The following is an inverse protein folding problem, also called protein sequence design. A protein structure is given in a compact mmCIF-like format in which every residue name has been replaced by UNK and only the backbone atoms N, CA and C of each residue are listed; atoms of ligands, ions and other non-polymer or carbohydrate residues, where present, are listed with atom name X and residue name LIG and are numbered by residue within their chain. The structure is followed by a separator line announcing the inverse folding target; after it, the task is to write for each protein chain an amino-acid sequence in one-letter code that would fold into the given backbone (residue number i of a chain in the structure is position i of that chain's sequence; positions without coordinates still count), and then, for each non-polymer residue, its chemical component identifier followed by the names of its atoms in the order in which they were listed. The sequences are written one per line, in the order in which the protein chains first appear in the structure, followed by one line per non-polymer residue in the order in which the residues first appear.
data_IF_105081843591
#
_entry.id   IF_105081843591
#
_cell.length_a   1.000
_cell.length_b   1.000
_cell.length_c   1.000
_cell.angle_alpha   90.00
_cell.angle_beta   90.00
_cell.angle_gamma   90.00
#
_symmetry.space_group_name_H-M   'P 1'
#
loop_
_entity.id
_entity.type
_entity.pdbx_description
1 polymer ?
#
# COMPACT_ATOMS: atom_id res chain seq x y z
N UNK A 1 -27.27 7.83 -9.80
CA UNK A 1 -26.17 6.74 -9.08
C UNK A 1 -26.00 7.27 -7.43
N UNK A 2 -26.54 5.94 -6.93
CA UNK A 2 -26.33 6.42 -5.35
C UNK A 2 -24.95 6.45 -5.12
N UNK A 3 -23.69 7.64 -4.53
CA UNK A 3 -22.74 7.50 -4.16
C UNK A 3 -22.43 6.19 -3.21
N UNK A 4 -21.38 6.15 -3.00
CA UNK A 4 -20.47 4.74 -2.32
C UNK A 4 -20.40 5.61 -1.20
N UNK A 5 -21.35 5.04 0.33
CA UNK A 5 -21.12 5.86 1.56
C UNK A 5 -19.51 5.06 1.64
N UNK A 6 -18.84 5.47 2.44
CA UNK A 6 -17.50 5.61 3.05
C UNK A 6 -18.17 3.97 4.14
N UNK A 7 -17.77 2.89 4.31
CA UNK A 7 -17.58 1.51 4.91
C UNK A 7 -16.36 1.44 5.94
N UNK A 8 -16.34 1.73 7.16
CA UNK A 8 -15.35 1.87 7.89
C UNK A 8 -14.29 0.87 8.09
N UNK A 9 -13.31 0.40 7.98
CA UNK A 9 -12.47 -0.77 8.21
C UNK A 9 -13.02 -1.30 9.58
N UNK A 10 -12.75 -2.18 10.19
CA UNK A 10 -13.18 -2.88 10.94
C UNK A 10 -11.81 -2.60 12.03
N UNK A 11 -12.04 -1.43 13.25
CA UNK A 11 -10.87 -1.67 13.95
C UNK A 11 -10.49 -0.17 13.88
N UNK A 12 -10.77 0.97 13.15
CA UNK A 12 -9.99 1.97 12.28
C UNK A 12 -10.76 2.96 12.00
N UNK A 13 -10.72 4.05 12.99
CA UNK A 13 -11.30 5.23 12.66
C UNK A 13 -10.03 5.80 11.00
N UNK A 14 -10.84 6.37 10.34
CA UNK A 14 -10.04 7.48 9.48
C UNK A 14 -9.56 8.49 9.87
N UNK A 15 -9.67 8.63 11.36
CA UNK A 15 -8.64 9.47 11.68
C UNK A 15 -7.31 9.13 12.58
N UNK A 16 -7.37 7.49 13.16
CA UNK A 16 -6.49 6.86 13.65
C UNK A 16 -5.39 6.61 12.23
N UNK A 17 -6.44 6.60 11.14
CA UNK A 17 -5.59 5.34 9.83
C UNK A 17 -4.70 7.16 9.29
N UNK A 18 -5.55 8.28 9.72
CA UNK A 18 -4.81 9.41 9.16
C UNK A 18 -2.73 9.81 9.91
N UNK A 19 -3.32 9.76 11.03
CA UNK A 19 -2.30 9.98 12.31
C UNK A 19 -1.53 8.97 11.76
N UNK A 20 -1.38 7.76 11.89
CA UNK A 20 -0.72 6.63 11.54
C UNK A 20 0.00 6.91 9.93
N UNK A 21 -0.61 7.14 8.81
CA UNK A 21 -0.13 7.29 8.06
C UNK A 21 0.68 8.48 7.52
N UNK A 22 0.62 9.64 8.35
CA UNK A 22 1.37 10.63 8.63
C UNK A 22 2.52 10.58 9.71
N UNK A 23 2.51 9.83 10.36
CA UNK A 23 3.75 8.96 11.27
C UNK A 23 4.52 8.36 10.23
N UNK A 24 4.24 7.02 9.51
CA UNK A 24 5.06 6.02 8.58
C UNK A 24 5.25 6.93 7.83
N UNK A 25 4.95 8.44 7.18
CA UNK A 25 5.45 9.20 6.35
C UNK A 25 6.72 9.54 6.92
N UNK A 26 6.69 9.99 7.85
CA UNK A 26 8.31 10.67 8.48
C UNK A 26 9.43 9.49 8.83
N UNK A 27 9.11 8.21 8.72
CA UNK A 27 10.00 7.41 9.08
C UNK A 27 10.35 6.50 7.96
N UNK A 28 10.77 5.08 8.25
CA UNK A 28 11.71 4.37 7.01
C UNK A 28 10.50 3.73 6.82
N UNK A 29 9.43 4.26 6.17
CA UNK A 29 8.11 3.52 5.60
C UNK A 29 7.97 3.72 4.25
N UNK A 30 7.19 3.18 3.07
CA UNK A 30 7.06 3.39 2.39
C UNK A 30 5.47 3.12 2.26
N UNK A 31 4.17 3.80 1.72
CA UNK A 31 3.00 3.61 1.75
C UNK A 31 2.64 3.71 -0.02
N UNK A 32 1.49 2.84 -0.12
CA UNK A 32 0.69 2.63 -0.93
C UNK A 32 -0.81 2.11 -0.41
N UNK A 33 -1.54 2.13 -1.80
CA UNK A 33 -2.93 2.02 -1.17
C UNK A 33 -3.34 1.53 -2.78
N UNK A 34 -4.72 0.57 -2.47
CA UNK A 34 -5.05 -0.55 -3.80
C UNK A 34 -6.51 -0.79 -3.28
N UNK A 35 -7.32 -0.63 -4.56
CA UNK A 35 -9.17 -0.84 -4.49
C UNK A 35 -8.85 -2.43 -5.33
N UNK A 36 -9.16 -3.38 -4.14
CA UNK A 36 -9.07 -4.52 -4.86
C UNK A 36 -10.28 -5.13 -4.54
N UNK A 37 -10.51 -5.82 -6.12
CA UNK A 37 -12.20 -6.34 -6.18
C UNK A 37 -11.99 -7.35 -7.31
N UNK A 38 -12.69 -8.37 -6.28
CA UNK A 38 -12.62 -9.75 -6.89
C UNK A 38 -13.49 -9.64 -8.16
N UNK A 39 -13.44 -10.78 -8.95
CA UNK A 39 -13.88 -10.72 -10.47
C UNK A 39 -14.13 -9.71 -12.08
N UNK A 40 -13.18 -8.49 -11.23
CA UNK A 40 -13.21 -7.46 -12.27
C UNK A 40 -12.46 -7.76 -12.96
N UNK A 41 -12.67 -7.68 -14.94
CA UNK A 41 -11.84 -7.67 -16.00
C UNK A 41 -10.22 -6.66 -15.32
N UNK A 42 -9.39 -7.07 -16.08
CA UNK A 42 -7.88 -6.26 -15.69
C UNK A 42 -8.10 -6.22 -17.51
N UNK A 43 -7.39 -4.77 -17.66
CA UNK A 43 -7.44 -3.31 -16.96
C UNK A 43 -9.45 -3.10 -16.48
N UNK A 44 -9.24 -2.50 -15.66
CA UNK A 44 -10.88 -2.03 -15.16
C UNK A 44 -10.57 -0.24 -14.06
N UNK A 45 -11.38 0.24 -14.56
CA UNK A 45 -11.13 1.83 -14.02
C UNK A 45 -12.10 2.51 -13.69
N UNK A 46 -12.42 2.93 -12.42
CA UNK A 46 -14.25 3.78 -11.98
C UNK A 46 -14.33 4.62 -13.13
N UNK A 47 -15.11 5.66 -12.81
CA UNK A 47 -15.60 7.16 -13.03
C UNK A 47 -15.19 7.89 -12.77
N UNK A 48 -13.73 7.98 -11.98
CA UNK A 48 -13.32 8.96 -11.63
C UNK A 48 -11.42 8.44 -12.35
N UNK A 49 -11.26 7.89 -12.78
CA UNK A 49 -10.00 7.63 -13.47
C UNK A 49 -9.30 6.45 -12.76
N UNK A 50 -9.79 5.96 -11.47
CA UNK A 50 -8.73 5.25 -10.72
C UNK A 50 -8.92 3.74 -11.33
N UNK A 51 -7.76 3.26 -11.32
CA UNK A 51 -7.53 1.61 -11.72
C UNK A 51 -7.59 0.79 -10.71
N UNK A 52 -8.59 0.05 -10.55
CA UNK A 52 -8.73 -0.97 -9.94
C UNK A 52 -7.49 -2.26 -10.26
N UNK A 53 -7.48 -3.02 -8.83
CA UNK A 53 -6.61 -4.23 -8.95
C UNK A 53 -4.91 -3.57 -9.02
N UNK A 54 -4.72 -2.45 -8.92
CA UNK A 54 -3.39 -1.73 -9.02
C UNK A 54 -3.13 -0.86 -7.87
N UNK A 55 -1.56 -0.77 -7.43
CA UNK A 55 -1.02 -0.77 -6.53
C UNK A 55 -0.53 1.28 -6.72
N UNK A 56 -0.67 1.89 -5.94
CA UNK A 56 -0.69 3.48 -5.85
C UNK A 56 0.37 3.80 -5.07
N UNK A 57 1.16 4.48 -5.10
CA UNK A 57 2.61 5.02 -3.77
C UNK A 57 1.70 6.45 -3.18
N UNK A 58 1.43 6.09 -2.01
CA UNK A 58 0.74 7.78 -1.26
C UNK A 58 2.69 8.57 -1.22
N UNK A 59 2.59 9.48 -1.97
CA UNK A 59 4.12 10.33 -2.09
C UNK A 59 4.39 11.01 -0.97
N UNK A 60 3.46 11.92 -0.72
CA UNK A 60 3.01 12.92 0.57
C UNK A 60 2.12 13.16 1.03
N UNK A 61 1.80 14.19 1.73
CA UNK A 61 0.26 14.27 2.38
C UNK A 61 0.47 15.34 4.03
N UNK A 62 -0.19 15.97 4.01
CA UNK A 62 -0.77 16.34 5.23
C UNK A 62 -2.05 17.35 5.13
N UNK A 63 -2.21 18.23 6.24
CA UNK A 63 -3.20 19.39 6.45
C UNK A 63 -2.34 20.22 6.16
N UNK A 64 -3.41 21.23 4.76
CA UNK A 64 -2.80 22.37 4.33
C UNK A 64 -4.44 23.24 4.11
N UNK A 65 -4.38 24.07 4.69
CA UNK A 65 -5.36 25.37 5.06
C UNK A 65 -6.48 24.31 5.68
N UNK A 66 -7.82 24.55 5.48
CA UNK A 66 -8.74 23.65 5.92
C UNK A 66 -8.64 22.06 5.48
N UNK A 67 -8.05 21.36 4.83
CA UNK A 67 -8.17 20.25 3.67
C UNK A 67 -6.85 19.02 4.09
N UNK A 68 -6.68 17.89 4.42
CA UNK A 68 -6.31 16.98 4.53
C UNK A 68 -5.99 16.27 3.02
N UNK A 69 -4.79 16.33 2.74
CA UNK A 69 -4.47 16.82 1.33
C UNK A 69 -3.39 15.25 0.65
N UNK A 70 -3.13 14.71 0.10
CA UNK A 70 -2.39 13.55 0.02
C UNK A 70 -2.18 13.78 -1.78
N UNK A 71 -0.90 13.04 -2.23
CA UNK A 71 -0.52 13.37 -3.57
C UNK A 71 -0.17 11.56 -3.72
N UNK A 72 -0.91 11.37 -4.36
CA UNK A 72 -0.56 9.70 -4.82
C UNK A 72 0.03 9.76 -6.31
N UNK A 73 0.63 8.45 -6.44
CA UNK A 73 1.16 8.23 -7.82
C UNK A 73 0.48 6.58 -8.21
N UNK A 74 0.41 6.76 -9.89
CA UNK A 74 0.38 5.50 -10.23
C UNK A 74 1.45 5.16 -11.47
N UNK A 75 1.73 4.00 -11.58
CA UNK A 75 3.12 3.89 -12.33
C UNK A 75 2.41 4.01 -14.05
N UNK A 76 3.31 4.17 -14.44
CA UNK A 76 2.97 4.39 -16.17
C UNK A 76 2.96 3.29 -16.58
N UNK A 77 2.00 2.82 -17.77
CA UNK A 77 1.77 1.74 -18.47
C UNK A 77 3.32 1.61 -19.35
N UNK A 78 3.17 0.60 -20.59
CA UNK A 78 4.04 0.83 -21.35
C UNK A 78 4.21 1.91 -22.49
N UNK A 79 2.89 2.47 -22.66
CA UNK A 79 2.89 3.81 -23.34
C UNK A 79 3.21 4.70 -22.87
N UNK A 80 3.81 5.15 -21.77
CA UNK A 80 4.23 5.91 -21.01
C UNK A 80 2.98 6.81 -20.08
N UNK A 81 1.86 6.19 -20.46
CA UNK A 81 0.56 7.16 -19.95
C UNK A 81 0.04 6.31 -18.46
N UNK A 82 -0.87 7.35 -18.09
CA UNK A 82 -1.64 6.54 -17.37
C UNK A 82 -2.61 7.18 -16.83
N UNK A 83 -3.77 6.51 -16.29
CA UNK A 83 -5.03 7.18 -16.10
C UNK A 83 -5.33 7.43 -14.50
N UNK A 84 -5.51 9.08 -14.21
CA UNK A 84 -5.30 9.74 -13.24
C UNK A 84 -6.58 10.32 -12.66
N UNK A 85 -6.46 10.32 -11.54
CA UNK A 85 -7.72 10.65 -10.87
C UNK A 85 -8.45 11.98 -11.32
N UNK A 86 -9.49 11.73 -11.54
CA UNK A 86 -10.55 12.95 -12.41
C UNK A 86 -11.72 13.96 -11.45
N UNK A 87 -11.31 13.15 -9.94
CA UNK A 87 -11.93 14.01 -8.99
C UNK A 87 -11.69 15.88 -8.23
N UNK A 88 -12.23 15.95 -7.25
CA UNK A 88 -11.60 17.14 -6.84
C UNK A 88 -10.24 16.86 -6.56
N UNK A 89 -9.47 18.24 -7.09
CA UNK A 89 -7.80 18.41 -6.38
C UNK A 89 -7.08 17.49 -8.06
N UNK A 90 -8.11 17.66 -8.95
CA UNK A 90 -7.63 16.87 -10.29
C UNK A 90 -6.35 18.38 -10.93
N UNK A 91 -6.03 17.47 -11.97
CA UNK A 91 -5.60 18.23 -13.14
C UNK A 91 -6.42 19.63 -13.53
N UNK A 92 -7.64 19.02 -14.02
CA UNK A 92 -8.68 19.85 -14.29
C UNK A 92 -9.82 20.72 -13.28
N UNK A 93 -9.48 20.19 -11.73
CA UNK A 93 -9.93 20.73 -10.72
C UNK A 93 -10.16 21.73 -10.69
N UNK A 94 -11.12 22.85 -10.62
CA UNK A 94 -11.49 24.22 -10.14
C UNK A 94 -11.36 24.40 -8.80
N UNK A 95 -11.28 23.05 -8.07
CA UNK A 95 -11.05 23.89 -6.27
C UNK A 95 -9.57 24.27 -6.43
N UNK A 96 -8.66 24.08 -7.37
CA UNK A 96 -7.37 24.91 -6.97
C UNK A 96 -7.38 26.28 -6.39
N UNK A 97 -6.59 26.88 -5.57
CA UNK A 97 -6.67 28.31 -5.37
C UNK A 97 -5.09 28.44 -6.00
N UNK A 98 -4.69 29.60 -6.59
CA UNK A 98 -2.96 29.58 -6.65
C UNK A 98 -2.27 29.98 -5.28
N UNK A 99 -2.61 30.22 -4.29
CA UNK A 99 -2.19 29.72 -3.11
C UNK A 99 -1.81 28.08 -2.45
N UNK A 100 -2.87 27.47 -2.80
CA UNK A 100 -2.37 26.07 -2.59
C UNK A 100 -1.71 25.74 -3.35
N UNK A 101 -1.60 25.76 -5.14
CA UNK A 101 -0.77 25.29 -5.86
C UNK A 101 1.05 25.85 -5.31
N UNK A 102 0.95 26.60 -4.92
CA UNK A 102 2.33 26.87 -4.55
C UNK A 102 2.74 27.25 -3.31
N UNK A 103 1.83 26.60 -2.24
CA UNK A 103 2.04 25.00 -1.06
C UNK A 103 2.22 24.05 -1.16
N UNK A 104 1.66 23.52 -2.20
CA UNK A 104 1.74 22.12 -2.93
C UNK A 104 2.61 21.93 -3.45
N UNK A 105 3.57 23.05 -4.50
CA UNK A 105 4.52 23.55 -5.36
C UNK A 105 3.72 22.44 -6.48
N UNK A 106 2.92 22.77 -6.74
CA UNK A 106 2.18 21.85 -7.88
C UNK A 106 1.64 22.72 -9.23
N UNK A 107 1.84 22.33 -10.39
CA UNK A 107 1.70 22.68 -11.57
C UNK A 107 0.34 21.76 -12.14
N UNK A 108 -0.30 22.36 -13.08
CA UNK A 108 -1.57 21.68 -13.79
C UNK A 108 -0.67 20.86 -14.92
N UNK A 109 -1.08 19.88 -15.78
CA UNK A 109 -0.61 19.21 -16.62
C UNK A 109 0.74 18.28 -16.49
N UNK A 110 0.42 17.70 -15.23
CA UNK A 110 1.79 16.63 -15.28
C UNK A 110 0.95 15.50 -15.30
N UNK A 111 1.30 15.15 -16.44
CA UNK A 111 1.49 13.79 -17.34
C UNK A 111 1.95 12.78 -16.58
N UNK A 112 2.57 12.96 -15.27
CA UNK A 112 3.49 11.81 -14.98
C UNK A 112 3.07 10.41 -13.45
N UNK A 113 1.58 10.65 -13.85
CA UNK A 113 0.73 9.57 -13.20
C UNK A 113 1.19 10.06 -11.92
N UNK A 114 1.21 11.24 -11.38
CA UNK A 114 0.62 11.99 -10.25
C UNK A 114 -0.30 12.54 -9.69
N UNK A 115 -1.34 12.76 -8.76
CA UNK A 115 -2.57 13.25 -8.62
C UNK A 115 -2.32 13.32 -7.38
N UNK A 116 -3.29 14.87 -6.84
CA UNK A 116 -3.64 14.90 -5.68
C UNK A 116 -4.84 14.72 -5.49
N UNK A 117 -5.44 14.29 -3.90
CA UNK A 117 -6.90 14.52 -3.63
C UNK A 117 -7.16 14.42 -2.18
N UNK A 118 -8.10 14.39 -1.91
CA UNK A 118 -8.68 14.81 -0.33
C UNK A 118 -8.16 13.31 0.40
N UNK A 119 -8.22 13.49 1.70
CA UNK A 119 -7.98 12.00 2.52
C UNK A 119 -9.58 11.13 2.70
N UNK A 120 -10.53 11.87 2.81
CA UNK A 120 -11.61 11.74 2.72
C UNK A 120 -11.97 10.67 1.11
N UNK A 121 -11.28 11.31 0.29
CA UNK A 121 -11.60 10.19 -0.70
C UNK A 121 -10.85 9.34 -1.09
N UNK A 122 -9.71 9.22 -0.89
CA UNK A 122 -8.94 8.34 -0.45
C UNK A 122 -9.42 7.18 0.36
N UNK A 123 -10.51 7.47 1.51
CA UNK A 123 -10.60 6.23 2.28
C UNK A 123 -12.13 5.78 1.73
N UNK A 124 -13.37 6.54 0.78
CA UNK A 124 -13.93 6.33 -0.07
C UNK A 124 -13.97 5.70 -1.31
N UNK A 125 -12.42 5.34 -1.89
CA UNK A 125 -11.88 5.09 -2.89
C UNK A 125 -10.92 4.15 -3.10
N UNK A 126 -10.48 3.81 -1.72
CA UNK A 126 -9.38 2.59 -1.50
C UNK A 126 -9.95 2.02 -0.60
N UNK A 127 -9.65 0.75 -0.60
CA UNK A 127 -10.19 -0.27 0.22
C UNK A 127 -8.63 -1.29 1.10
N UNK A 128 -7.77 -0.84 0.86
CA UNK A 128 -6.61 -1.18 1.18
C UNK A 128 -5.17 -0.32 1.12
N UNK A 129 -4.56 -0.15 2.25
CA UNK A 129 -3.33 0.96 2.83
C UNK A 129 -2.63 -0.27 3.38
N UNK A 130 -1.41 -0.08 2.19
CA UNK A 130 -0.41 -0.44 3.17
C UNK A 130 0.76 0.39 3.24
N UNK A 131 1.45 -0.36 4.65
CA UNK A 131 2.42 0.34 5.17
C UNK A 131 3.75 -0.40 5.38
N UNK A 132 4.73 -0.04 4.47
CA UNK A 132 5.61 -0.97 4.23
C UNK A 132 6.89 -0.59 4.60
N UNK A 133 7.59 -1.21 5.91
CA UNK A 133 8.75 -0.83 6.49
C UNK A 133 9.99 -1.00 5.64
N UNK A 134 10.91 -0.31 5.13
CA UNK A 134 11.81 -0.71 4.47
C UNK A 134 12.86 -0.84 6.04
N UNK A 135 13.90 -1.70 5.36
CA UNK A 135 15.23 -2.30 6.44
C UNK A 135 16.27 -1.82 5.17
N UNK A 136 16.94 -0.89 6.23
CA UNK A 136 18.15 -0.21 5.77
C UNK A 136 19.72 -1.41 6.23
N UNK A 137 20.59 -0.72 5.71
CA UNK A 137 21.68 -1.47 6.11
C UNK A 137 22.07 -1.17 7.70
N UNK A 138 21.36 -0.20 8.10
CA UNK A 138 21.81 -0.50 9.90
C UNK A 138 20.65 -1.77 10.78
N UNK A 139 20.22 -2.45 10.21
CA UNK A 139 19.63 -3.78 10.84
C UNK A 139 20.68 -5.09 10.04
N UNK A 140 20.92 -5.84 11.44
CA UNK A 140 21.62 -6.94 11.26
C UNK A 140 20.72 -8.28 10.66
N UNK A 141 20.88 -8.69 9.65
CA UNK A 141 20.38 -9.71 8.50
C UNK A 141 20.71 -10.86 8.89
N UNK A 142 19.67 -12.27 9.56
CA UNK A 142 19.87 -13.28 9.27
C UNK A 142 18.66 -13.92 8.69
N UNK A 143 19.12 -15.14 7.82
CA UNK A 143 18.10 -15.81 6.69
C UNK A 143 18.64 -17.07 7.21
N UNK A 144 17.22 -17.83 7.43
CA UNK A 144 17.55 -19.54 7.17
C UNK A 144 16.88 -19.52 6.00
N UNK A 145 17.33 -20.55 5.11
CA UNK A 145 16.71 -20.86 4.17
C UNK A 145 16.28 -22.32 4.48
N UNK A 146 15.22 -23.06 4.58
CA UNK A 146 14.25 -24.59 5.05
C UNK A 146 13.36 -24.81 3.79
N UNK A 147 12.75 -25.61 4.00
CA UNK A 147 11.91 -26.10 3.29
C UNK A 147 11.08 -27.09 4.32
N UNK A 148 9.58 -27.42 3.96
CA UNK A 148 8.63 -28.57 4.79
C UNK A 148 8.51 -29.43 3.68
N UNK A 149 8.55 -30.88 3.61
CA UNK A 149 8.58 -31.76 3.12
C UNK A 149 8.47 -33.09 4.37
N UNK A 150 7.63 -33.71 3.52
CA UNK A 150 7.41 -34.75 4.62
C UNK A 150 6.94 -34.70 5.81
N UNK A 151 7.72 -35.43 7.01
CA UNK A 151 7.47 -35.21 8.23
C UNK A 151 7.65 -33.74 8.84
N UNK A 152 8.24 -33.04 8.07
CA UNK A 152 8.40 -31.66 8.40
C UNK A 152 7.56 -30.81 7.90
N UNK A 153 6.20 -31.59 6.98
CA UNK A 153 5.37 -30.33 7.16
C UNK A 153 4.06 -30.51 8.06
N UNK A 154 4.39 -30.61 9.32
CA UNK A 154 3.66 -30.70 10.07
C UNK A 154 2.34 -29.48 10.18
N UNK A 155 2.10 -28.84 9.62
CA UNK A 155 0.87 -27.48 9.67
C UNK A 155 1.24 -26.77 10.79
N UNK A 156 -0.47 -25.93 11.13
CA UNK A 156 -0.09 -24.64 11.94
C UNK A 156 -0.53 -25.56 13.50
N UNK A 157 -0.71 -25.48 14.45
CA UNK A 157 -1.05 -25.76 15.70
C UNK A 157 -2.35 -25.94 15.65
N UNK A 158 -2.80 -26.22 15.34
CA UNK A 158 -4.73 -26.99 15.05
C UNK A 158 -3.93 -27.95 15.01
N UNK A 159 -2.79 -28.75 14.21
CA UNK A 159 -2.41 -30.41 14.33
C UNK A 159 -1.52 -30.54 15.48
N UNK A 160 -1.38 -31.62 15.51
CA UNK A 160 -0.56 -32.38 16.89
C UNK A 160 0.82 -32.52 15.92
N UNK A 161 1.51 -32.62 14.61
CA UNK A 161 2.23 -32.56 14.06
C UNK A 161 3.10 -31.24 13.91
N UNK A 162 2.57 -30.02 14.18
CA UNK A 162 3.07 -29.11 14.48
C UNK A 162 4.47 -28.94 14.52
N UNK A 163 4.76 -29.81 15.67
CA UNK A 163 6.57 -29.90 16.31
C UNK A 163 7.51 -30.11 15.76
N UNK A 164 6.83 -31.00 14.65
CA UNK A 164 7.61 -31.75 13.29
C UNK A 164 8.01 -30.69 12.23
N UNK A 165 7.57 -29.42 12.44
CA UNK A 165 8.10 -28.26 11.57
C UNK A 165 9.21 -28.08 12.11
N UNK A 166 10.13 -27.51 11.29
CA UNK A 166 11.70 -26.78 11.54
C UNK A 166 11.69 -25.75 12.75
N UNK A 167 12.77 -26.06 13.64
CA UNK A 167 12.45 -25.14 14.80
C UNK A 167 13.95 -24.48 14.68
N UNK A 168 13.72 -22.99 15.10
CA UNK A 168 14.89 -22.18 15.30
C UNK A 168 15.04 -21.51 16.71
N UNK A 169 16.06 -21.87 17.42
CA UNK A 169 16.31 -21.12 18.53
C UNK A 169 17.29 -19.49 18.32
N UNK A 170 16.43 -18.49 18.66
CA UNK A 170 17.20 -16.96 18.54
C UNK A 170 17.21 -16.97 20.03
N UNK A 171 18.76 -16.47 20.05
CA UNK A 171 19.48 -15.67 20.92
C UNK A 171 19.69 -13.98 21.38
N UNK A 172 19.06 -13.21 21.78
CA UNK A 172 19.47 -12.03 21.73
C UNK A 172 19.90 -11.59 23.08
N UNK A 173 21.38 -11.04 22.88
CA UNK A 173 22.00 -10.55 23.99
C UNK A 173 22.29 -8.99 24.34
N UNK A 174 21.52 -8.32 23.65
CA UNK A 174 21.63 -6.88 23.98
C UNK A 174 19.57 -6.41 24.27
N UNK A 175 19.69 -5.66 26.03
CA UNK A 175 17.94 -5.53 25.84
C UNK A 175 17.28 -4.64 25.17
N UNK A 176 16.57 -4.48 25.35
CA UNK A 176 15.39 -3.63 24.03
C UNK A 176 15.71 -3.97 22.85
N UNK A 177 15.98 -4.64 22.00
CA UNK A 177 16.58 -5.33 20.84
C UNK A 177 15.20 -5.06 20.08
N UNK A 178 14.89 -4.31 18.73
CA UNK A 178 13.84 -4.50 17.80
C UNK A 178 13.87 -5.25 17.05
N UNK A 179 13.09 -6.67 17.42
CA UNK A 179 12.98 -7.78 16.45
C UNK A 179 11.98 -7.58 15.09
N UNK A 180 12.55 -8.22 14.09
CA UNK A 180 11.54 -8.25 13.07
C UNK A 180 11.60 -9.47 12.29
N UNK A 181 10.77 -10.75 12.12
CA UNK A 181 10.72 -11.80 11.74
C UNK A 181 10.02 -12.03 10.68
N UNK A 182 10.31 -12.65 9.80
CA UNK A 182 9.35 -12.46 8.42
C UNK A 182 9.83 -14.12 7.75
N UNK A 183 9.08 -14.42 7.31
CA UNK A 183 8.66 -15.81 6.96
C UNK A 183 8.15 -15.75 5.53
N UNK A 184 8.59 -16.11 4.48
CA UNK A 184 8.56 -16.24 3.36
C UNK A 184 8.44 -17.36 2.70
N UNK A 185 7.81 -17.75 1.94
CA UNK A 185 7.86 -18.60 0.74
C UNK A 185 8.22 -17.93 -0.49
N UNK A 186 8.85 -18.98 -1.18
CA UNK A 186 9.55 -18.65 -2.47
C UNK A 186 8.32 -18.33 -3.57
N UNK A 187 8.07 -17.42 -4.40
CA UNK A 187 7.01 -17.20 -5.07
C UNK A 187 6.39 -18.15 -6.43
N UNK A 188 5.51 -18.56 -6.15
CA UNK A 188 4.97 -19.66 -6.91
C UNK A 188 5.06 -19.27 -8.39
N UNK A 189 4.64 -17.92 -8.53
CA UNK A 189 4.79 -17.45 -10.17
C UNK A 189 6.04 -17.30 -10.35
N UNK A 190 7.25 -17.78 -10.22
CA UNK A 190 8.08 -18.08 -11.05
C UNK A 190 8.50 -19.32 -11.50
N UNK A 191 7.89 -20.36 -10.79
CA UNK A 191 8.40 -21.77 -11.01
C UNK A 191 7.00 -21.98 -11.93
N UNK A 192 6.24 -21.73 -12.39
CA UNK A 192 5.70 -21.78 -13.44
C UNK A 192 5.21 -20.55 -14.45
N UNK A 193 5.83 -20.23 -15.77
CA UNK A 193 6.20 -19.17 -16.71
C UNK A 193 4.56 -18.58 -16.61
N UNK A 194 3.95 -18.94 -16.18
CA UNK A 194 2.62 -17.76 -16.75
C UNK A 194 2.45 -17.25 -15.21
N UNK A 195 2.70 -16.32 -14.89
CA UNK A 195 2.63 -15.37 -13.53
C UNK A 195 1.13 -14.23 -13.23
N UNK A 196 -0.14 -14.69 -13.41
CA UNK A 196 -0.92 -14.31 -13.18
C UNK A 196 -1.43 -13.37 -12.05
N UNK A 197 -0.99 -12.30 -11.90
CA UNK A 197 -0.73 -11.51 -11.19
C UNK A 197 -1.74 -11.66 -9.73
N UNK A 198 -2.04 -11.84 -8.61
CA UNK A 198 -3.19 -11.69 -8.05
C UNK A 198 -1.86 -10.85 -6.24
N UNK A 199 -2.21 -9.75 -6.30
CA UNK A 199 -1.80 -8.63 -4.78
C UNK A 199 -2.30 -9.39 -3.45
#
# INVERSE_FOLDING_TARGET
KREKEWIQPKGETPDRLWDEMMEKMKTEHVIGCANNTKGQPRPSSTNKGLELNRAYAVVTGGDFEDYRLLRLRIPLNEDGTAKEWTGKWSDASYAWSTRLMQMLHYSRDSADGTFWMEYKDLCRHFNKVYMCRMLDDLWTRFAVKSRWMDETAGGCTNFISWRNNNQWLLTISRPNTKLIIKLTQPDARKTMGNGRHYS
#
